data_IF_791261219690
#
_entry.id   IF_791261219690
#
_cell.length_a   1.000
_cell.length_b   1.000
_cell.length_c   1.000
_cell.angle_alpha   90.00
_cell.angle_beta   90.00
_cell.angle_gamma   90.00
#
_symmetry.space_group_name_H-M   'P 1'
#
loop_
_entity.id
_entity.type
_entity.pdbx_description
1 polymer ?
#
# COMPACT_ATOMS: atom_id res chain seq x y z
N UNK A 1 -6.48 5.97 -10.05
CA UNK A 1 -6.77 5.53 -8.99
C UNK A 1 -5.62 4.79 -8.59
N UNK A 2 -5.55 3.61 -8.81
CA UNK A 2 -4.82 2.62 -8.45
C UNK A 2 -3.22 2.93 -9.11
N UNK A 3 -3.31 3.44 -10.42
CA UNK A 3 -1.85 3.75 -11.07
C UNK A 3 -1.28 4.69 -10.10
N UNK A 4 -1.93 5.72 -9.40
CA UNK A 4 -1.78 7.20 -9.34
C UNK A 4 -1.23 6.84 -7.72
N UNK A 5 -1.88 5.97 -6.98
CA UNK A 5 -1.46 5.49 -6.03
C UNK A 5 -0.17 4.51 -5.77
N UNK A 6 -0.16 3.97 -6.84
CA UNK A 6 1.06 2.92 -6.95
C UNK A 6 2.48 4.04 -7.25
N UNK A 7 2.19 4.94 -8.02
CA UNK A 7 3.45 5.95 -8.46
C UNK A 7 4.00 6.65 -7.14
N UNK A 8 2.68 6.73 -6.11
CA UNK A 8 2.97 7.65 -5.33
C UNK A 8 3.58 7.09 -3.65
N UNK A 9 3.12 5.55 -3.81
CA UNK A 9 3.73 4.98 -2.82
C UNK A 9 4.87 3.55 -3.03
N UNK A 10 5.10 3.30 -4.06
CA UNK A 10 5.65 2.51 -5.06
C UNK A 10 5.04 1.16 -5.05
N UNK A 11 3.86 1.05 -3.80
CA UNK A 11 3.66 -0.49 -4.18
C UNK A 11 3.23 -1.33 -5.02
N UNK A 12 3.26 -2.44 -4.71
CA UNK A 12 2.66 -3.52 -5.66
C UNK A 12 0.95 -3.18 -6.38
N UNK A 13 0.81 -3.30 -7.48
CA UNK A 13 -0.01 -3.32 -8.04
C UNK A 13 -1.61 -3.92 -7.43
N UNK A 14 -1.13 -5.45 -6.90
CA UNK A 14 -2.48 -6.14 -5.89
C UNK A 14 -2.72 -5.08 -4.78
N UNK A 15 -1.27 -4.66 -4.02
CA UNK A 15 -1.27 -4.26 -2.81
C UNK A 15 -2.23 -2.92 -2.73
N UNK A 16 -2.18 -1.89 -4.19
CA UNK A 16 -2.83 -0.87 -3.89
C UNK A 16 -3.84 -1.17 -4.22
N UNK A 17 -4.96 -1.93 -4.75
CA UNK A 17 -5.83 -2.71 -5.21
C UNK A 17 -6.34 -2.57 -3.66
N UNK A 18 -5.92 -3.70 -3.34
CA UNK A 18 -6.12 -4.41 -1.83
C UNK A 18 -6.43 -2.48 -0.53
N UNK A 19 -5.36 -1.85 -0.74
CA UNK A 19 -5.70 -0.83 0.14
C UNK A 19 -6.45 0.23 0.06
N UNK A 20 -6.93 0.74 -1.39
CA UNK A 20 -8.16 0.99 -2.09
C UNK A 20 -9.44 0.46 -1.67
N UNK A 21 -9.63 -0.98 -1.86
CA UNK A 21 -10.97 -1.50 -1.17
C UNK A 21 -10.94 -1.23 0.42
N UNK A 22 -9.97 -2.14 0.81
CA UNK A 22 -9.53 -2.11 2.77
C UNK A 22 -10.41 -0.02 2.91
N UNK A 23 -10.32 0.93 1.75
CA UNK A 23 -9.59 2.43 2.47
C UNK A 23 -11.08 2.83 1.70
N UNK A 24 -11.82 1.76 0.96
CA UNK A 24 -13.11 2.65 0.31
C UNK A 24 -12.76 3.42 -0.61
N UNK A 25 -11.68 3.87 -1.29
CA UNK A 25 -11.24 4.56 -2.32
C UNK A 25 -9.96 5.77 -2.06
N UNK A 26 -10.43 6.10 -0.36
CA UNK A 26 -9.56 6.81 0.50
C UNK A 26 -8.00 6.77 -0.04
N UNK A 27 -7.53 7.72 -0.18
CA UNK A 27 -5.90 7.70 -0.42
C UNK A 27 -5.30 7.85 0.47
N UNK A 28 -5.20 8.51 1.52
CA UNK A 28 -4.47 8.76 3.00
C UNK A 28 -4.67 7.47 3.78
N UNK A 29 -5.59 6.68 3.50
CA UNK A 29 -5.90 5.23 4.33
C UNK A 29 -5.12 4.30 3.34
N UNK A 30 -5.40 4.32 1.99
CA UNK A 30 -4.63 3.62 1.34
C UNK A 30 -3.40 3.77 1.28
N UNK A 31 -2.91 4.80 1.38
CA UNK A 31 -1.22 5.20 2.09
C UNK A 31 -0.63 4.65 2.99
N UNK A 32 -1.64 4.83 4.33
CA UNK A 32 -1.22 4.63 5.94
C UNK A 32 -0.75 2.99 5.56
N UNK A 33 -2.06 2.00 4.94
CA UNK A 33 -2.62 0.66 4.78
C UNK A 33 -1.34 0.09 3.92
N UNK A 34 -0.65 0.76 2.67
CA UNK A 34 0.25 0.26 2.38
C UNK A 34 1.72 0.49 2.90
N UNK A 35 1.97 1.69 3.69
CA UNK A 35 2.98 2.12 4.51
C UNK A 35 3.32 0.90 6.13
N UNK A 36 1.87 0.31 6.61
CA UNK A 36 1.96 -0.54 7.54
C UNK A 36 2.33 -1.75 6.81
N UNK A 37 1.82 -2.05 5.86
CA UNK A 37 1.71 -3.12 5.27
C UNK A 37 3.27 -3.71 4.65
N UNK A 38 4.14 -2.45 3.93
CA UNK A 38 5.42 -2.46 3.59
C UNK A 38 6.36 -2.62 4.80
N UNK A 39 6.03 -2.25 6.11
CA UNK A 39 6.64 -2.66 7.59
C UNK A 39 7.08 -4.15 7.73
N UNK A 40 5.88 -4.65 7.76
CA UNK A 40 5.55 -5.92 7.97
C UNK A 40 6.82 -6.96 7.00
N UNK A 41 7.07 -6.23 5.76
CA UNK A 41 7.46 -7.34 4.80
C UNK A 41 9.27 -6.86 4.65
N UNK A 42 9.52 -5.72 4.96
CA UNK A 42 10.74 -5.24 5.66
C UNK A 42 11.26 -6.07 6.82
N UNK A 43 10.63 -6.55 7.73
CA UNK A 43 11.23 -6.67 8.87
C UNK A 43 11.11 -8.38 8.40
N UNK A 44 10.84 -8.91 7.53
CA UNK A 44 11.56 -10.24 7.14
C UNK A 44 12.69 -10.21 6.49
N UNK A 45 13.40 -9.16 6.38
CA UNK A 45 15.08 -8.85 5.47
C UNK A 45 15.71 -8.39 6.31
N UNK A 46 16.22 -9.34 8.03
CA UNK A 46 17.34 -9.48 8.47
C UNK A 46 17.35 -10.51 9.60
N UNK A 47 18.01 -11.49 8.49
CA UNK A 47 18.51 -12.58 9.02
C UNK A 47 20.06 -12.92 7.68
#
# INVERSE_FOLDING_TARGET
>A
MVKELRTKTGAGMMDCKEALAASEGDFEKAIDFLRKKGLSAATKRSS
#
